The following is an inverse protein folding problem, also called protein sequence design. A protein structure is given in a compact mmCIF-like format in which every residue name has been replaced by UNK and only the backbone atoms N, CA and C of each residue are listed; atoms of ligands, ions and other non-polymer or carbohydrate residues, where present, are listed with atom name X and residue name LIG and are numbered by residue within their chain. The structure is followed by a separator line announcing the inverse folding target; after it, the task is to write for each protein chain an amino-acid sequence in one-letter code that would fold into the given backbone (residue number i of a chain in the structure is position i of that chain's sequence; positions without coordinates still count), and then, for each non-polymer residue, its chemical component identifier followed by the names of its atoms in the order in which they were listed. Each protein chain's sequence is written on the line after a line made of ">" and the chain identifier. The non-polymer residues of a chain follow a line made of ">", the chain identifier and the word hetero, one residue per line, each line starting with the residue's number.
data_IF_628212773302
#
_entry.id   IF_628212773302
#
_cell.length_a   1.000
_cell.length_b   1.000
_cell.length_c   1.000
_cell.angle_alpha   90.00
_cell.angle_beta   90.00
_cell.angle_gamma   90.00
#
_symmetry.space_group_name_H-M   'P 1'
#
loop_
_entity.id
_entity.type
_entity.pdbx_description
1 polymer ?
#
# COMPACT_ATOMS: atom_id res chain seq x y z
N UNK A 1 -0.05 -10.27 -28.93
CA UNK A 1 -0.27 -10.16 -27.78
C UNK A 1 -0.05 -8.72 -26.89
N UNK A 2 1.28 -8.35 -27.19
CA UNK A 2 1.19 -6.81 -26.46
C UNK A 2 0.35 -5.93 -27.01
N UNK A 3 0.44 -5.71 -28.23
CA UNK A 3 -1.04 -4.65 -28.62
C UNK A 3 -1.87 -4.72 -28.00
N UNK A 4 -2.47 -5.85 -27.48
CA UNK A 4 -3.91 -5.68 -27.07
C UNK A 4 -3.97 -4.77 -25.18
N UNK A 5 -2.27 -5.02 -25.03
CA UNK A 5 -2.45 -4.60 -22.99
C UNK A 5 -1.83 -3.35 -23.27
N UNK A 6 -1.56 -2.36 -24.32
CA UNK A 6 -1.24 -1.51 -24.39
C UNK A 6 -2.39 -0.63 -24.91
N UNK A 7 -3.57 -1.19 -25.92
CA UNK A 7 -4.53 -0.57 -26.03
C UNK A 7 -5.50 -0.24 -24.54
N UNK A 8 -5.56 -1.32 -23.75
CA UNK A 8 -6.14 -1.52 -22.73
C UNK A 8 -6.02 -0.77 -21.90
N UNK A 9 -4.30 -0.56 -21.85
CA UNK A 9 -3.71 0.41 -20.73
C UNK A 9 -4.07 2.10 -21.02
N UNK A 10 -3.86 2.44 -22.33
CA UNK A 10 -4.37 3.38 -23.02
C UNK A 10 -5.77 3.93 -22.80
N UNK A 11 -6.90 2.97 -22.90
CA UNK A 11 -8.23 3.19 -22.67
C UNK A 11 -8.63 3.49 -21.08
N UNK A 12 -7.76 2.92 -20.01
CA UNK A 12 -7.54 3.18 -18.57
C UNK A 12 -7.20 4.71 -18.55
N UNK A 13 -6.02 4.93 -19.17
CA UNK A 13 -5.39 6.32 -18.87
C UNK A 13 -6.55 7.80 -19.71
N UNK A 14 -7.24 7.10 -20.54
CA UNK A 14 -8.03 8.52 -21.07
C UNK A 14 -9.13 8.13 -20.05
N UNK A 15 -9.84 7.31 -19.77
CA UNK A 15 -11.01 7.15 -18.70
C UNK A 15 -10.62 8.26 -17.61
N UNK A 16 -9.05 7.59 -16.77
CA UNK A 16 -8.44 8.25 -15.81
C UNK A 16 -8.73 10.07 -16.06
N UNK A 17 -8.15 10.74 -17.09
CA UNK A 17 -7.78 11.66 -17.53
C UNK A 17 -9.16 12.63 -17.59
N UNK A 18 -10.39 11.71 -18.10
CA UNK A 18 -11.17 12.44 -18.44
C UNK A 18 -12.39 13.18 -16.87
N UNK A 19 -11.40 12.26 -15.69
CA UNK A 19 -11.92 13.19 -14.69
C UNK A 19 -10.86 13.38 -13.58
N UNK A 20 -10.62 14.82 -13.61
CA UNK A 20 -9.75 15.73 -12.74
C UNK A 20 -9.39 15.00 -11.52
N UNK A 21 -11.07 14.58 -10.67
CA UNK A 21 -10.51 14.46 -9.13
C UNK A 21 -9.69 13.38 -9.20
N UNK A 22 -10.18 11.74 -10.11
CA UNK A 22 -9.35 10.49 -10.04
C UNK A 22 -7.97 11.06 -10.85
N UNK A 23 -7.78 12.15 -11.52
CA UNK A 23 -6.41 12.25 -11.83
C UNK A 23 -5.43 12.67 -10.51
N UNK A 24 -5.98 13.54 -10.18
CA UNK A 24 -5.45 13.93 -9.19
C UNK A 24 -5.35 13.62 -8.02
N UNK A 25 -6.15 12.84 -7.42
CA UNK A 25 -6.27 11.35 -6.60
C UNK A 25 -5.23 10.47 -6.95
N UNK A 26 -4.82 9.93 -8.26
CA UNK A 26 -3.49 9.41 -9.01
C UNK A 26 -2.46 9.84 -8.23
N UNK A 27 -2.40 11.19 -8.72
CA UNK A 27 -0.82 12.11 -8.65
C UNK A 27 -0.37 11.70 -7.24
N UNK A 28 -1.14 12.31 -6.48
CA UNK A 28 -1.39 12.13 -4.84
C UNK A 28 -1.04 10.47 -4.38
N UNK A 29 -1.78 9.61 -4.80
CA UNK A 29 -1.42 8.33 -4.80
C UNK A 29 0.42 8.19 -4.97
N UNK A 30 0.89 7.93 -6.01
CA UNK A 30 2.15 8.06 -6.77
C UNK A 30 3.03 9.05 -5.91
N UNK A 31 2.50 9.96 -5.56
CA UNK A 31 3.74 11.21 -4.65
C UNK A 31 4.40 9.90 -3.40
N UNK A 32 3.87 8.91 -3.05
CA UNK A 32 3.94 8.21 -2.02
C UNK A 32 4.93 6.88 -2.26
N UNK A 33 6.33 7.03 -1.62
CA UNK A 33 7.73 6.14 -2.01
C UNK A 33 7.23 5.24 -1.79
N UNK A 34 6.99 4.57 -3.16
CA UNK A 34 6.46 2.97 -3.81
C UNK A 34 5.39 2.76 -4.57
N UNK A 35 4.84 4.01 -4.13
CA UNK A 35 3.69 4.06 -5.44
C UNK A 35 4.21 4.32 -6.69
N UNK A 36 3.54 2.96 -7.66
CA UNK A 36 4.23 3.68 -8.79
C UNK A 36 2.56 3.22 -10.01
N UNK A 37 3.04 3.42 -10.92
CA UNK A 37 1.38 3.69 -12.31
C UNK A 37 0.35 2.22 -11.74
N UNK A 38 1.18 1.52 -12.24
CA UNK A 38 0.51 0.26 -11.58
C UNK A 38 -0.29 -0.14 -10.53
N UNK A 39 0.33 0.25 -9.40
CA UNK A 39 -0.45 0.41 -7.99
C UNK A 39 -1.30 1.27 -7.76
N UNK A 40 -0.99 2.66 -8.30
CA UNK A 40 -1.71 3.68 -8.10
C UNK A 40 -3.36 3.71 -9.01
N UNK A 41 -2.70 2.25 -10.44
CA UNK A 41 -4.25 2.81 -11.40
C UNK A 41 -5.01 1.67 -10.28
N UNK A 42 -4.43 -0.29 -10.14
CA UNK A 42 -4.94 -0.97 -9.54
C UNK A 42 -5.82 -0.38 -8.09
N UNK A 43 -5.28 0.63 -7.36
CA UNK A 43 -5.75 1.37 -6.21
C UNK A 43 -7.07 2.23 -6.51
N UNK A 44 -6.73 2.88 -7.45
CA UNK A 44 -7.79 3.77 -7.80
C UNK A 44 -9.76 2.32 -8.31
N UNK A 45 -8.99 1.46 -8.96
CA UNK A 45 -10.09 0.59 -9.39
C UNK A 45 -10.64 -0.18 -8.40
N UNK A 46 -9.83 -0.66 -7.26
CA UNK A 46 -10.27 -1.53 -5.83
C UNK A 46 -11.00 -0.78 -5.25
N UNK A 47 -10.81 0.25 -5.03
CA UNK A 47 -11.30 1.49 -3.99
C UNK A 47 -12.65 2.37 -4.49
N UNK A 48 -12.73 1.92 -5.56
CA UNK A 48 -13.65 2.85 -6.53
C UNK A 48 -13.35 4.50 -6.28
N UNK A 49 -12.04 4.76 -7.03
CA UNK A 49 -11.89 6.21 -6.42
C UNK A 49 -11.34 6.70 -4.77
N UNK A 50 -11.29 5.70 -3.99
CA UNK A 50 -11.11 5.68 -2.36
C UNK A 50 -12.45 6.04 -1.93
N UNK A 51 -13.57 5.59 -2.25
CA UNK A 51 -14.70 6.04 -1.87
C UNK A 51 -15.61 4.54 -1.15
N UNK A 52 -15.11 3.53 -1.60
CA UNK A 52 -15.38 2.44 -1.41
C UNK A 52 -14.92 1.90 0.58
N UNK A 53 -13.94 2.43 0.95
CA UNK A 53 -12.89 2.06 2.21
C UNK A 53 -13.45 3.42 3.07
N UNK A 54 -13.65 3.13 4.42
CA UNK A 54 -13.47 5.05 5.32
C UNK A 54 -12.51 4.81 5.93
N UNK A 55 -11.78 3.48 5.95
CA UNK A 55 -10.73 3.61 7.00
C UNK A 55 -9.26 2.61 6.59
N UNK A 56 -8.41 3.31 6.70
CA UNK A 56 -7.03 2.75 5.64
C UNK A 56 -6.85 1.27 6.58
N UNK A 57 -7.31 0.44 7.63
CA UNK A 57 -7.29 -0.53 8.29
C UNK A 57 -8.33 -1.27 7.29
N UNK A 58 -9.06 -0.96 6.59
CA UNK A 58 -10.34 -1.79 5.92
C UNK A 58 -9.11 -2.07 4.71
N UNK A 59 -8.71 -1.09 4.02
CA UNK A 59 -7.67 -1.48 2.84
C UNK A 59 -6.35 -2.39 3.26
N UNK A 60 -6.10 -2.25 4.39
CA UNK A 60 -4.95 -3.28 4.80
C UNK A 60 -5.10 -4.78 5.19
N UNK A 61 -5.96 -5.06 5.71
CA UNK A 61 -6.94 -5.84 5.90
C UNK A 61 -7.37 -6.47 4.31
N UNK A 62 -8.06 -5.55 3.62
CA UNK A 62 -8.51 -6.52 2.19
C UNK A 62 -6.96 -7.22 0.95
N UNK A 63 -6.12 -6.10 1.54
CA UNK A 63 -4.87 -6.55 0.92
C UNK A 63 -4.00 -7.55 1.82
N UNK A 64 -4.15 -8.03 2.38
CA UNK A 64 -3.64 -9.16 3.45
C UNK A 64 -2.74 -9.08 3.84
N UNK A 65 -2.55 -7.63 4.64
CA UNK A 65 -0.88 -6.57 5.15
C UNK A 65 -0.98 -6.70 6.41
N UNK A 66 -2.53 -6.88 7.01
CA UNK A 66 -2.97 -7.03 8.38
C UNK A 66 -2.02 -8.09 9.20
N UNK A 67 -1.24 -8.01 10.23
CA UNK A 67 -0.73 -9.07 10.84
C UNK A 67 -1.70 -9.49 11.97
N UNK A 68 -1.43 -11.07 11.04
CA UNK A 68 -2.89 -11.97 12.62
C UNK A 68 -2.11 -12.14 13.76
N UNK A 69 -2.69 -11.73 14.39
CA UNK A 69 -2.21 -12.16 16.06
C UNK A 69 -3.31 -13.27 16.15
N UNK A 70 -2.44 -14.71 16.60
CA UNK A 70 -3.22 -15.70 17.05
C UNK A 70 -3.36 -15.87 18.47
N UNK A 71 -4.15 -14.80 18.94
CA UNK A 71 -4.15 -14.65 20.48
C UNK A 71 -5.54 -15.47 21.26
N UNK A 72 -6.47 -15.78 20.16
CA UNK A 72 -7.38 -17.04 20.54
C UNK A 72 -6.47 -18.12 20.91
N UNK A 73 -7.04 -18.40 22.45
CA UNK A 73 -6.41 -19.63 23.34
C UNK A 73 -7.23 -20.50 22.35
N UNK A 74 -6.42 -21.51 22.13
CA UNK A 74 -6.34 -22.54 22.00
C UNK A 74 -5.86 -23.44 20.53
N UNK A 75 -4.64 -24.26 20.93
CA UNK A 75 -3.95 -25.32 20.50
C UNK A 75 -4.60 -24.90 18.58
N UNK A 76 -3.30 -24.59 17.88
CA UNK A 76 -2.57 -25.57 16.72
C UNK A 76 -1.73 -24.23 16.19
N UNK A 77 -0.15 -25.12 16.13
CA UNK A 77 0.83 -24.56 15.64
C UNK A 77 0.21 -24.41 14.48
N UNK A 78 0.03 -23.96 13.21
CA UNK A 78 -0.69 -23.23 11.81
C UNK A 78 0.35 -22.58 11.20
N UNK A 79 1.13 -22.58 10.25
CA UNK A 79 1.63 -21.32 9.58
C UNK A 79 0.69 -20.67 9.11
N UNK A 80 1.22 -19.01 9.71
CA UNK A 80 0.88 -17.90 9.44
C UNK A 80 -0.32 -17.37 8.20
N UNK A 81 -1.08 -17.79 7.90
CA UNK A 81 -2.04 -17.58 6.13
C UNK A 81 -2.39 -16.31 5.69
N UNK A 82 -2.55 -15.84 4.75
CA UNK A 82 -3.31 -14.88 4.59
C UNK A 82 -4.42 -15.29 4.24
N UNK A 83 -6.05 -14.70 4.45
CA UNK A 83 -7.10 -14.92 4.35
C UNK A 83 -7.30 -15.43 2.84
N UNK A 84 -7.85 -16.28 2.77
CA UNK A 84 -8.20 -16.77 0.95
C UNK A 84 -8.91 -15.17 0.29
N UNK A 85 -9.96 -14.87 1.15
CA UNK A 85 -10.30 -13.36 0.47
C UNK A 85 -9.97 -12.57 0.56
N UNK A 86 -8.31 -12.18 0.77
CA UNK A 86 -7.26 -11.43 0.75
C UNK A 86 -7.18 -10.95 -0.75
N UNK A 87 -6.97 -9.82 -1.34
CA UNK A 87 -6.37 -10.04 -2.92
C UNK A 87 -4.86 -10.08 -2.61
N UNK A 88 -4.51 -11.20 -2.97
CA UNK A 88 -3.74 -11.71 -3.27
C UNK A 88 -2.65 -10.66 -4.37
N UNK A 89 -3.14 -10.00 -5.61
CA UNK A 89 -2.64 -9.34 -6.26
C UNK A 89 -1.90 -7.94 -6.02
N UNK A 90 -3.05 -7.09 -5.19
CA UNK A 90 -2.57 -5.99 -4.65
C UNK A 90 -1.70 -6.71 -3.50
N UNK A 91 -1.81 -7.70 -2.74
CA UNK A 91 -0.64 -7.58 -1.87
C UNK A 91 1.04 -7.94 -2.72
N UNK A 92 1.07 -8.76 -3.21
CA UNK A 92 2.15 -8.64 -4.57
C UNK A 92 2.58 -6.96 -4.91
N UNK A 93 1.82 -6.19 -5.32
CA UNK A 93 2.17 -5.00 -5.74
C UNK A 93 2.34 -4.10 -4.55
N UNK A 94 2.02 -4.24 -3.13
CA UNK A 94 2.28 -3.50 -2.03
C UNK A 94 3.65 -4.45 -1.60
N UNK A 95 4.08 -5.77 -2.28
CA UNK A 95 5.56 -5.88 -1.91
C UNK A 95 6.64 -5.38 -2.52
N UNK A 96 6.46 -5.19 -4.25
CA UNK A 96 6.97 -4.79 -4.77
C UNK A 96 7.72 -2.71 -4.15
N UNK A 97 6.44 -2.69 -4.21
CA UNK A 97 6.30 -0.97 -3.96
C UNK A 97 7.26 -0.98 -2.30
N UNK A 98 6.66 -1.72 -1.34
CA UNK A 98 7.19 -2.08 -0.13
C UNK A 98 9.41 -2.49 -0.11
N UNK A 99 9.07 -3.10 -1.17
CA UNK A 99 11.10 -3.31 -1.43
C UNK A 99 11.61 -2.39 -2.43
N UNK A 100 10.66 -2.00 -3.05
CA UNK A 100 11.29 -0.34 -3.86
C UNK A 100 11.49 0.70 -2.73
N UNK A 101 10.81 0.83 -1.28
CA UNK A 101 10.64 1.80 -0.59
C UNK A 101 11.72 1.97 0.84
N UNK A 102 12.41 0.69 0.57
CA UNK A 102 13.28 0.43 1.74
C UNK A 102 15.11 0.66 1.45
N UNK A 103 14.93 0.73 -0.43
CA UNK A 103 15.95 0.87 -0.82
C UNK A 103 16.46 2.52 -1.02
N UNK A 104 15.18 3.53 -0.80
CA UNK A 104 15.52 4.66 -1.04
C UNK A 104 15.73 5.28 0.45
N UNK A 105 16.66 6.56 0.66
CA UNK A 105 16.81 7.26 1.42
C UNK A 105 15.42 8.00 2.30
N UNK A 106 14.89 7.76 3.52
CA UNK A 106 13.62 8.24 3.73
C UNK A 106 13.18 7.54 4.94
N UNK A 107 11.96 8.30 5.09
CA UNK A 107 11.39 7.45 6.48
C UNK A 107 10.62 6.27 6.70
N UNK A 108 10.14 5.25 5.31
CA UNK A 108 9.78 4.04 5.28
C UNK A 108 11.54 3.37 5.11
N UNK A 109 12.56 3.62 4.94
CA UNK A 109 13.89 3.00 4.91
C UNK A 109 13.99 2.69 6.50
N UNK A 110 13.96 3.94 7.12
CA UNK A 110 14.30 4.56 8.61
C UNK A 110 13.82 3.53 9.39
N UNK A 111 12.03 3.40 8.87
CA UNK A 111 10.80 2.40 9.65
C UNK A 111 11.59 1.36 9.47
N UNK A 112 12.22 0.85 8.53
CA UNK A 112 12.74 -0.50 8.05
C UNK A 112 13.59 -1.07 8.88
N UNK A 113 14.61 -0.04 9.09
CA UNK A 113 15.84 -0.45 10.24
C UNK A 113 15.24 -0.56 11.35
N UNK A 114 14.75 0.39 11.97
CA UNK A 114 14.29 0.33 13.08
C UNK A 114 13.47 -1.10 13.53
N UNK A 115 12.64 -1.50 12.35
CA UNK A 115 12.31 -2.63 12.72
C UNK A 115 12.95 -4.01 12.79
N UNK A 116 14.18 -3.89 12.42
CA UNK A 116 14.88 -5.21 12.31
C UNK A 116 15.69 -4.84 13.38
N UNK A 117 16.36 -3.77 13.73
CA UNK A 117 16.71 -3.52 15.12
C UNK A 117 15.80 -3.95 16.46
N UNK A 118 14.44 -3.98 16.26
CA UNK A 118 13.62 -4.43 16.92
C UNK A 118 13.90 -5.85 17.48
N UNK A 119 14.68 -6.63 16.37
CA UNK A 119 14.30 -8.08 16.65
C UNK A 119 13.90 -9.16 15.78
N UNK A 120 12.85 -8.06 14.72
CA UNK A 120 11.98 -8.57 13.85
C UNK A 120 12.24 -9.02 12.75
N UNK A 121 12.54 -10.21 12.15
CA UNK A 121 12.55 -10.81 10.73
C UNK A 121 12.25 -10.03 9.53
N UNK A 122 13.14 -10.24 8.73
CA UNK A 122 12.97 -9.01 7.48
C UNK A 122 11.84 -9.36 6.49
N UNK A 123 11.07 -10.24 6.27
CA UNK A 123 9.69 -10.51 5.99
C UNK A 123 8.56 -10.01 6.85
N UNK A 124 9.03 -10.07 8.65
CA UNK A 124 7.40 -9.11 9.23
C UNK A 124 7.74 -7.47 9.42
N UNK A 125 9.35 -6.99 9.18
CA UNK A 125 9.66 -5.54 8.82
C UNK A 125 9.27 -5.53 7.57
N UNK A 126 9.27 -5.85 6.53
CA UNK A 126 8.82 -5.37 5.16
C UNK A 126 7.45 -5.66 5.11
N UNK A 127 6.48 -6.39 6.12
CA UNK A 127 5.27 -6.55 6.01
C UNK A 127 4.35 -4.78 6.80
N UNK A 128 5.59 -4.44 7.63
CA UNK A 128 5.18 -3.18 8.58
C UNK A 128 6.03 -2.28 7.51
N UNK A 129 6.48 -2.36 6.65
CA UNK A 129 6.55 -1.22 5.53
C UNK A 129 5.15 -1.17 4.92
N UNK A 130 4.64 -2.07 3.86
CA UNK A 130 3.92 -2.37 3.31
C UNK A 130 2.53 -1.75 4.12
N UNK A 131 1.80 -1.97 5.30
CA UNK A 131 0.77 -1.19 5.92
C UNK A 131 1.38 0.21 5.82
N UNK A 132 2.57 0.65 5.93
CA UNK A 132 2.97 1.55 6.20
C UNK A 132 2.70 2.72 5.44
N UNK A 133 2.84 2.31 3.84
CA UNK A 133 2.85 2.76 2.97
C UNK A 133 1.62 3.10 2.98
N UNK A 134 0.27 1.98 3.25
CA UNK A 134 -1.19 2.40 3.32
C UNK A 134 -1.34 3.92 3.94
N UNK A 135 -1.13 3.63 5.14
CA UNK A 135 -1.12 4.58 6.33
C UNK A 135 -0.59 6.24 5.48
N UNK A 136 0.35 6.19 4.68
CA UNK A 136 0.93 7.23 4.23
C UNK A 136 -0.13 7.43 3.01
N UNK A 137 -0.52 6.34 2.33
CA UNK A 137 -1.37 7.00 1.31
C UNK A 137 -2.72 7.43 1.70
N UNK A 138 -3.53 7.04 3.03
CA UNK A 138 -4.61 7.43 3.53
C UNK A 138 -4.21 9.25 4.10
N UNK A 139 -3.31 9.18 4.60
CA UNK A 139 -3.15 10.73 5.17
C UNK A 139 -2.59 12.01 3.50
N UNK A 140 -1.99 11.37 2.66
CA UNK A 140 -1.73 12.42 1.49
C UNK A 140 -3.45 12.67 0.57
N UNK A 141 -4.29 11.56 1.00
CA UNK A 141 -5.29 11.98 0.55
C UNK A 141 -6.68 12.46 0.62
N UNK A 142 -6.75 12.36 2.38
CA UNK A 142 -7.35 13.39 3.62
C UNK A 142 -7.13 14.43 2.91
N UNK A 143 -5.39 14.51 3.42
CA UNK A 143 -4.97 16.34 3.11
C UNK A 143 -4.96 16.89 1.87
N UNK A 144 -4.86 16.42 1.20
CA UNK A 144 -4.66 16.45 -0.35
C UNK A 144 -3.72 17.28 -0.81
N UNK A 145 -2.63 17.03 0.22
CA UNK A 145 -1.02 17.56 0.34
C UNK A 145 -0.04 16.05 -0.14
N UNK A 146 0.55 16.51 -1.68
CA UNK A 146 1.84 15.04 -1.45
C UNK A 146 2.55 14.89 -0.14
N UNK A 147 3.28 13.52 -0.76
CA UNK A 147 4.06 12.94 0.24
C UNK A 147 5.34 13.25 0.05
N UNK A 148 5.96 13.63 1.70
CA UNK A 148 7.09 14.17 1.64
C UNK A 148 7.79 12.88 2.48
N UNK A 149 9.20 12.48 2.07
CA UNK A 149 9.80 11.33 2.74
C UNK A 149 10.42 11.97 4.12
N UNK A 150 10.74 12.75 4.26
CA UNK A 150 11.17 12.60 5.66
C UNK A 150 10.10 14.25 6.65
N UNK A 151 8.91 13.41 6.76
CA UNK A 151 7.80 14.25 7.99
C UNK A 151 8.26 13.39 8.98
N UNK A 152 8.15 14.63 10.06
CA UNK A 152 8.42 14.02 11.45
C UNK A 152 7.93 12.66 11.59
N UNK A 153 8.33 11.76 12.81
CA UNK A 153 7.87 10.75 13.04
C UNK A 153 6.39 10.67 13.45
N UNK A 154 5.24 10.38 12.41
CA UNK A 154 3.82 10.27 12.97
C UNK A 154 3.98 9.46 14.31
N UNK A 155 3.23 10.32 15.12
CA UNK A 155 2.89 10.05 16.68
C UNK A 155 1.46 9.54 16.42
N UNK A 156 1.77 8.29 16.12
CA UNK A 156 0.24 7.25 16.35
C UNK A 156 -0.13 7.47 17.29
N UNK A 157 -0.59 7.28 18.18
CA UNK A 157 -1.52 7.05 18.84
C UNK A 157 -1.30 5.78 19.63
#
# INVERSE_FOLDING_TARGET
>A
MTRSIAYVEKQVEAFLTSDPQLSLKRDLAMSVTGIGPVLSGELLVVTRGFTRFTDPRQLVCYAGLAPYDYSSGTSIRGRTGVSEKANQYLKSLFHMAALNAVKVPGDLQTYYQRKLAQGKAPMTALNAVRAKIVHHLWAVLESGIPYTRFKHPLQMP
#
